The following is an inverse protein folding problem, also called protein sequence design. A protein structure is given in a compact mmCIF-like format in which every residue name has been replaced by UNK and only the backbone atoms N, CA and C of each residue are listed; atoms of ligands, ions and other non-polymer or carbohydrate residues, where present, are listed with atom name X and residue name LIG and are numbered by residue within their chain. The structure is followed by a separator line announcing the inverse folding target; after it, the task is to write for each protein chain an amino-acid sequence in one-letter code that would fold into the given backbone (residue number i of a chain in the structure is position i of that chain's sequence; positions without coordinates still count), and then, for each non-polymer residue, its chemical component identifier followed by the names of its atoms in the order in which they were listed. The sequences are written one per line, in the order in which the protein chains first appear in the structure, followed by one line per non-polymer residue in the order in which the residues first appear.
data_IF_539725124508
#
_entry.id   IF_539725124508
#
_cell.length_a   1.000
_cell.length_b   1.000
_cell.length_c   1.000
_cell.angle_alpha   90.00
_cell.angle_beta   90.00
_cell.angle_gamma   90.00
#
_symmetry.space_group_name_H-M   'P 1'
#
loop_
_entity.id
_entity.type
_entity.pdbx_description
1 polymer ?
#
# COMPACT_ATOMS: atom_id res chain seq x y z
N UNK A 1 -1.68 -13.25 17.06
CA UNK A 1 -1.18 -14.18 16.18
C UNK A 1 -0.78 -13.08 14.93
N UNK A 2 0.02 -13.55 14.68
CA UNK A 2 0.67 -12.23 13.35
C UNK A 2 0.64 -12.92 11.63
N UNK A 3 -0.30 -12.56 11.24
CA UNK A 3 -1.25 -12.27 10.04
C UNK A 3 0.04 -12.00 8.85
N UNK A 4 -0.03 -12.38 7.38
CA UNK A 4 0.73 -11.91 6.20
C UNK A 4 -0.39 -11.92 5.64
N UNK A 5 -0.60 -10.22 4.84
CA UNK A 5 -1.66 -9.72 3.91
C UNK A 5 -1.38 -9.25 3.01
N UNK A 6 -1.77 -9.28 1.74
CA UNK A 6 -1.40 -9.43 0.17
C UNK A 6 -2.59 -8.26 -0.16
N UNK A 7 -2.53 -6.96 -0.50
CA UNK A 7 -3.21 -5.86 -0.90
C UNK A 7 -2.89 -5.17 -2.14
N UNK A 8 -3.47 -5.94 -3.46
CA UNK A 8 -3.77 -5.64 -4.94
C UNK A 8 -4.02 -4.25 -4.93
N UNK A 9 -4.06 -3.54 -5.19
CA UNK A 9 -4.67 -1.92 -5.61
C UNK A 9 -4.08 -1.46 -6.94
N UNK A 10 -4.77 -1.06 -7.94
CA UNK A 10 -4.43 -0.53 -8.95
C UNK A 10 -4.06 0.74 -9.45
N UNK A 11 -4.30 1.91 -8.53
CA UNK A 11 -4.29 3.49 -8.46
C UNK A 11 -3.87 4.01 -7.51
N UNK A 12 -2.75 4.01 -6.36
CA UNK A 12 -2.57 4.76 -5.51
C UNK A 12 -2.64 6.32 -5.70
N UNK A 13 -2.14 6.60 -7.15
CA UNK A 13 -1.77 7.92 -7.29
C UNK A 13 -2.35 8.97 -7.65
N UNK A 14 -3.90 8.27 -7.56
CA UNK A 14 -5.11 9.46 -7.35
C UNK A 14 -5.71 9.46 -5.78
N UNK A 15 -5.29 10.62 -5.45
CA UNK A 15 -5.97 10.84 -3.82
C UNK A 15 -7.52 11.00 -3.72
N UNK A 16 -8.28 10.24 -4.32
CA UNK A 16 -9.59 10.28 -3.88
C UNK A 16 -10.35 8.66 -4.66
N UNK A 17 -11.13 8.17 -3.62
CA UNK A 17 -11.58 6.83 -4.07
C UNK A 17 -11.34 5.22 -3.14
N UNK A 18 -11.54 4.24 -3.88
CA UNK A 18 -11.09 3.04 -2.92
C UNK A 18 -10.33 2.92 -2.44
N UNK A 19 -8.89 3.33 -3.15
CA UNK A 19 -7.70 2.82 -3.28
C UNK A 19 -6.93 3.44 -2.15
N UNK A 20 -7.20 5.04 -1.56
CA UNK A 20 -7.06 5.95 -0.10
C UNK A 20 -7.85 5.18 0.99
N UNK A 21 -9.33 4.44 0.78
CA UNK A 21 -9.63 3.45 1.69
C UNK A 21 -8.96 2.13 2.43
N UNK A 22 -8.26 1.51 0.72
CA UNK A 22 -7.97 0.14 0.75
C UNK A 22 -6.50 0.74 1.23
N UNK A 23 -5.44 1.46 1.08
CA UNK A 23 -4.28 1.99 1.91
C UNK A 23 -4.94 2.44 3.28
N UNK A 24 -5.48 2.87 3.65
CA UNK A 24 -5.71 3.22 5.04
C UNK A 24 -6.20 1.85 5.61
N UNK A 25 -6.89 1.35 5.52
CA UNK A 25 -7.49 -0.42 6.03
C UNK A 25 -5.42 -1.30 5.89
N UNK A 26 -5.20 -1.27 5.05
CA UNK A 26 -3.53 -1.52 4.97
C UNK A 26 -2.54 -1.23 6.22
N UNK A 27 -2.85 0.56 6.53
CA UNK A 27 -1.86 0.75 7.67
C UNK A 27 -2.31 0.53 9.18
N UNK A 28 -3.70 0.47 8.91
CA UNK A 28 -4.42 -0.04 10.36
C UNK A 28 -4.21 -1.59 10.78
N UNK A 29 -4.16 -2.54 9.71
CA UNK A 29 -3.56 -3.48 9.77
C UNK A 29 -2.07 -3.70 9.95
N UNK A 30 -0.97 -3.25 9.64
CA UNK A 30 0.02 -2.74 9.84
C UNK A 30 0.22 -2.52 11.44
N UNK A 31 -0.34 -1.49 11.88
CA UNK A 31 -0.29 -0.95 12.90
C UNK A 31 -0.83 -2.10 14.18
N UNK A 32 -1.55 -2.92 13.77
CA UNK A 32 -1.84 -4.04 14.50
C UNK A 32 -0.99 -4.86 14.99
N UNK A 33 0.26 -4.85 14.46
CA UNK A 33 1.08 -6.15 14.42
C UNK A 33 1.06 -7.05 13.08
N UNK A 34 0.37 -6.71 12.14
CA UNK A 34 0.31 -7.46 10.86
C UNK A 34 1.29 -7.25 9.73
N UNK A 35 1.93 -8.39 9.02
CA UNK A 35 2.69 -7.98 8.05
C UNK A 35 1.90 -7.37 6.39
N UNK A 36 2.36 -6.07 6.31
CA UNK A 36 1.28 -5.82 5.16
C UNK A 36 2.31 -5.98 4.12
N UNK A 37 1.68 -6.13 2.88
CA UNK A 37 2.41 -5.86 1.51
C UNK A 37 1.34 -5.34 0.69
N UNK A 38 1.89 -4.57 -0.28
CA UNK A 38 0.75 -3.43 -1.81
C UNK A 38 1.53 -3.90 -2.70
N UNK A 39 0.89 -4.21 -4.00
CA UNK A 39 0.72 -4.67 -5.32
C UNK A 39 0.27 -3.46 -5.59
N UNK A 40 1.15 -2.24 -6.66
CA UNK A 40 0.50 -1.40 -6.89
C UNK A 40 0.72 -0.82 -8.83
N UNK A 41 0.01 -0.72 -9.44
CA UNK A 41 0.93 -0.38 -10.61
C UNK A 41 1.06 0.89 -11.09
N UNK A 42 0.71 1.86 -10.18
CA UNK A 42 1.04 3.67 -9.83
C UNK A 42 0.89 3.54 -8.51
N UNK A 43 2.06 4.69 -7.62
CA UNK A 43 1.80 5.22 -6.24
C UNK A 43 3.08 6.86 -6.57
N UNK A 44 2.47 7.90 -6.40
CA UNK A 44 2.45 8.85 -6.36
C UNK A 44 4.05 9.01 -4.77
N UNK A 45 4.34 9.73 -5.39
CA UNK A 45 5.89 10.05 -3.94
C UNK A 45 5.49 10.31 -2.76
N UNK A 46 3.98 10.99 -2.60
CA UNK A 46 3.84 11.16 -0.95
C UNK A 46 3.14 9.56 -0.79
N UNK A 47 2.32 8.91 -1.30
CA UNK A 47 1.95 7.43 -0.59
C UNK A 47 2.86 6.84 -0.46
N UNK A 48 4.44 7.05 -1.41
CA UNK A 48 5.29 5.88 -1.44
C UNK A 48 6.01 6.49 0.53
N UNK A 49 6.33 7.92 0.36
CA UNK A 49 6.79 8.17 1.89
C UNK A 49 5.54 7.81 2.99
N UNK A 50 4.71 8.39 2.37
CA UNK A 50 3.64 7.40 4.07
C UNK A 50 3.38 6.05 4.33
N UNK A 51 3.33 5.02 3.42
CA UNK A 51 3.55 3.96 3.46
C UNK A 51 5.13 3.18 3.98
N UNK A 52 6.24 3.56 3.57
CA UNK A 52 7.22 3.40 4.21
C UNK A 52 7.19 4.08 5.61
N UNK A 53 6.96 5.08 5.90
CA UNK A 53 6.65 5.58 7.63
C UNK A 53 5.73 4.53 8.26
N UNK A 54 4.88 3.73 7.71
CA UNK A 54 4.04 2.79 8.22
C UNK A 54 4.78 1.52 8.32
N UNK A 55 5.66 0.93 7.63
CA UNK A 55 6.71 0.11 7.77
C UNK A 55 5.75 -1.00 6.53
N UNK A 56 5.11 -1.01 5.58
CA UNK A 56 4.67 -1.61 4.66
C UNK A 56 5.42 -1.44 3.70
N UNK A 57 5.76 -3.25 3.13
CA UNK A 57 6.13 -3.00 1.63
C UNK A 57 5.37 -2.74 0.84
N UNK A 58 5.94 -2.14 -0.26
CA UNK A 58 5.16 -1.58 -1.64
C UNK A 58 5.79 -2.39 -2.39
N UNK A 59 5.28 -2.82 -3.76
CA UNK A 59 5.78 -3.17 -4.81
C UNK A 59 5.08 -3.30 -6.26
N UNK A 60 5.66 -1.87 -7.07
CA UNK A 60 5.21 -1.65 -8.03
C UNK A 60 6.14 -1.77 -9.55
N UNK A 61 5.36 -2.79 -10.66
CA UNK A 61 5.87 -3.44 -11.40
C UNK A 61 5.65 -2.00 -12.49
N UNK A 62 7.09 -1.26 -12.16
CA UNK A 62 7.36 -0.33 -13.43
C UNK A 62 7.20 -1.29 -14.26
N UNK A 63 6.34 -0.48 -15.46
CA UNK A 63 6.57 -0.74 -16.52
C UNK A 63 7.67 -0.88 -17.22
N UNK A 64 8.20 -2.07 -17.80
CA UNK A 64 9.71 -2.32 -18.49
C UNK A 64 8.65 -1.72 -19.98
N UNK A 65 9.63 -1.06 -19.95
CA UNK A 65 9.09 -0.54 -21.89
C UNK A 65 9.97 -1.84 -23.20
#
# INVERSE_FOLDING_TARGET
MMLKLLFIVYDVSKEGGNSLQALNLAVQISSIGHKVIIITSSINNLMNRFLNKNKIRIYSPSKKN
#
